data_IF_247195907864
#
_entry.id   IF_247195907864
#
_cell.length_a   1.000
_cell.length_b   1.000
_cell.length_c   1.000
_cell.angle_alpha   90.00
_cell.angle_beta   90.00
_cell.angle_gamma   90.00
#
_symmetry.space_group_name_H-M   'P 1'
#
loop_
_entity.id
_entity.type
_entity.pdbx_description
1 polymer ?
#
# COMPACT_ATOMS: atom_id res chain seq x y z
N UNK A 1 8.10 32.20 -18.63
CA UNK A 1 8.56 31.20 -18.42
C UNK A 1 7.46 29.64 -17.19
N UNK A 2 6.80 29.68 -17.31
CA UNK A 2 5.85 29.25 -16.22
C UNK A 2 6.86 27.47 -16.36
N UNK A 3 7.64 27.51 -15.13
CA UNK A 3 8.03 26.65 -14.70
C UNK A 3 7.02 25.08 -14.18
N UNK A 4 6.87 24.40 -15.43
CA UNK A 4 5.88 23.31 -15.28
C UNK A 4 6.60 22.40 -14.13
N UNK A 5 5.63 22.72 -13.32
CA UNK A 5 5.94 21.51 -12.00
C UNK A 5 6.01 20.17 -12.83
N UNK A 6 6.93 19.78 -12.76
CA UNK A 6 7.78 18.56 -13.00
C UNK A 6 6.80 17.88 -12.18
N UNK A 7 5.53 17.34 -12.41
CA UNK A 7 4.43 16.15 -11.39
C UNK A 7 5.22 15.36 -11.09
N UNK A 8 5.70 14.63 -10.02
CA UNK A 8 6.09 13.57 -9.68
C UNK A 8 5.22 12.71 -9.83
N UNK A 9 5.60 10.95 -10.54
CA UNK A 9 5.09 9.91 -10.34
C UNK A 9 4.96 9.94 -9.14
N UNK A 10 3.59 9.42 -8.38
CA UNK A 10 3.34 8.89 -7.60
C UNK A 10 2.08 9.38 -6.54
N UNK A 11 1.59 9.09 -5.56
CA UNK A 11 0.57 9.44 -4.39
C UNK A 11 0.74 9.31 -2.72
N UNK A 12 0.15 10.52 -2.71
CA UNK A 12 0.48 10.57 -0.67
C UNK A 12 -1.25 10.71 -0.69
N UNK A 13 -1.89 10.30 0.74
CA UNK A 13 -3.08 10.31 1.15
C UNK A 13 -3.15 11.76 1.68
N UNK A 14 -2.55 12.92 1.08
CA UNK A 14 -2.67 14.37 1.42
C UNK A 14 -3.41 14.67 0.51
N UNK A 15 -3.19 14.11 -0.91
CA UNK A 15 -3.67 14.14 -2.07
C UNK A 15 -4.93 14.16 -2.20
N UNK A 16 -6.21 15.12 -2.99
CA UNK A 16 -7.76 14.93 -2.37
C UNK A 16 -7.89 13.98 -3.95
N UNK A 17 -7.07 13.38 -4.91
CA UNK A 17 -7.27 12.37 -5.88
C UNK A 17 -7.67 11.36 -5.43
N UNK A 18 -7.63 10.38 -5.58
CA UNK A 18 -7.91 8.31 -5.54
C UNK A 18 -6.47 7.94 -6.01
N UNK A 19 -6.20 7.01 -5.37
CA UNK A 19 -4.93 6.74 -5.97
C UNK A 19 -4.94 5.83 -7.32
N UNK A 20 -6.57 5.14 -7.55
CA UNK A 20 -7.17 4.78 -8.86
C UNK A 20 -6.31 6.28 -10.16
N UNK A 21 -6.99 7.41 -10.18
CA UNK A 21 -7.15 8.47 -10.60
C UNK A 21 -5.99 8.58 -11.40
N UNK A 22 -5.23 8.59 -10.03
CA UNK A 22 -3.79 9.05 -10.23
C UNK A 22 -2.26 8.20 -10.97
N UNK A 23 -3.03 6.72 -10.77
CA UNK A 23 -2.10 5.76 -11.97
C UNK A 23 -2.36 6.26 -13.07
N UNK A 24 -3.92 6.08 -13.84
CA UNK A 24 -4.42 6.54 -14.94
C UNK A 24 -3.89 7.88 -15.39
N UNK A 25 -3.76 8.72 -14.19
CA UNK A 25 -2.95 10.13 -14.82
C UNK A 25 -1.73 9.72 -15.57
N UNK A 26 -0.80 9.13 -14.22
CA UNK A 26 0.45 9.19 -14.04
C UNK A 26 0.74 8.02 -15.22
N UNK A 27 -0.16 7.18 -15.73
CA UNK A 27 0.25 5.97 -17.03
C UNK A 27 0.09 6.82 -18.20
N UNK A 28 -1.16 8.02 -18.22
CA UNK A 28 -0.83 8.81 -19.82
C UNK A 28 0.21 9.51 -20.00
N UNK A 29 1.10 9.93 -18.90
CA UNK A 29 2.10 11.11 -18.91
C UNK A 29 3.59 10.06 -19.08
N UNK A 30 3.40 8.94 -18.29
CA UNK A 30 4.40 8.28 -18.91
C UNK A 30 4.61 7.93 -20.43
N UNK A 31 3.47 7.63 -20.99
CA UNK A 31 3.21 7.80 -22.03
C UNK A 31 3.75 8.62 -22.98
N UNK A 32 3.28 9.71 -22.42
CA UNK A 32 3.52 11.76 -23.54
C UNK A 32 4.97 11.17 -23.37
N UNK A 33 5.55 11.20 -22.02
CA UNK A 33 7.18 11.23 -21.96
C UNK A 33 7.92 10.19 -22.60
N UNK A 34 7.53 8.98 -22.93
CA UNK A 34 8.00 7.87 -23.06
C UNK A 34 9.09 7.59 -22.09
N UNK A 35 8.28 7.81 -20.41
CA UNK A 35 9.41 7.17 -19.37
C UNK A 35 8.47 5.61 -19.55
N UNK A 36 9.84 4.81 -19.66
CA UNK A 36 8.94 3.04 -20.25
C UNK A 36 8.79 2.29 -18.72
N UNK A 37 9.98 3.11 -17.99
CA UNK A 37 10.16 2.53 -16.24
C UNK A 37 8.27 2.60 -15.42
N UNK A 38 8.08 3.96 -15.91
CA UNK A 38 6.51 4.13 -15.57
C UNK A 38 5.85 3.48 -15.64
N UNK A 39 5.70 4.01 -17.05
CA UNK A 39 4.36 2.93 -18.19
C UNK A 39 4.74 1.43 -17.15
N UNK A 40 5.73 0.55 -17.07
CA UNK A 40 5.63 -0.67 -17.13
C UNK A 40 5.31 -1.24 -15.63
N UNK A 41 5.92 -0.21 -14.63
CA UNK A 41 5.53 -0.36 -13.28
C UNK A 41 3.46 -0.16 -12.77
N UNK A 42 3.23 0.82 -13.84
CA UNK A 42 1.80 1.29 -13.62
C UNK A 42 0.39 0.22 -14.12
N UNK A 43 1.15 -0.46 -15.22
CA UNK A 43 0.61 -1.55 -16.29
C UNK A 43 0.45 -2.55 -15.10
N UNK A 44 1.88 -3.42 -14.47
CA UNK A 44 2.32 -4.02 -13.81
C UNK A 44 1.16 -4.21 -12.43
N UNK A 45 0.77 -2.89 -12.12
CA UNK A 45 0.09 -2.85 -10.68
C UNK A 45 -1.46 -3.09 -11.34
N UNK A 46 -2.11 -2.70 -12.70
CA UNK A 46 -3.35 -2.54 -13.52
C UNK A 46 -3.47 -4.00 -13.43
N UNK A 47 -2.54 -4.35 -13.75
CA UNK A 47 -2.73 -6.02 -14.40
C UNK A 47 -3.02 -6.82 -13.28
N UNK A 48 -3.09 -6.42 -11.90
CA UNK A 48 -3.34 -6.99 -10.29
C UNK A 48 -4.57 -6.93 -10.31
N UNK A 49 -5.66 -5.92 -10.97
CA UNK A 49 -6.99 -5.38 -10.57
C UNK A 49 -7.83 -6.83 -11.02
N UNK A 50 -7.94 -7.49 -11.93
CA UNK A 50 -8.59 -8.79 -11.90
C UNK A 50 -8.74 -9.61 -10.90
N UNK A 51 -7.63 -9.61 -9.78
CA UNK A 51 -7.69 -10.13 -8.65
C UNK A 51 -8.51 -10.06 -7.42
N UNK A 52 -8.81 -8.40 -8.04
CA UNK A 52 -9.78 -7.59 -6.97
C UNK A 52 -10.90 -8.67 -7.20
N UNK A 53 -11.73 -8.99 -6.00
CA UNK A 53 -12.70 -9.69 -5.94
C UNK A 53 -14.31 -9.48 -5.05
N UNK A 54 -15.28 -9.45 -5.35
CA UNK A 54 -16.34 -9.16 -4.35
C UNK A 54 -17.24 -10.77 -4.36
N UNK A 55 -17.48 -11.12 -3.04
CA UNK A 55 -18.57 -12.24 -3.10
C UNK A 55 -19.98 -11.77 -3.46
N UNK A 56 -20.43 -13.06 -4.02
CA UNK A 56 -21.86 -12.96 -5.57
C UNK A 56 -23.11 -14.30 -4.66
N UNK A 57 -23.80 -14.16 -4.75
CA UNK A 57 -24.80 -15.64 -4.66
C UNK A 57 -25.41 -15.77 -6.12
N UNK A 58 -25.01 -16.48 -6.39
CA UNK A 58 -25.98 -17.17 -7.88
C UNK A 58 -27.04 -17.28 -7.53
N UNK A 59 -28.18 -17.29 -8.78
CA UNK A 59 -29.71 -17.74 -8.60
C UNK A 59 -29.79 -18.92 -8.04
N UNK A 60 -28.96 -20.12 -8.27
CA UNK A 60 -28.89 -21.07 -7.60
C UNK A 60 -28.39 -21.40 -5.94
N UNK A 61 -27.94 -20.23 -5.42
CA UNK A 61 -27.48 -20.27 -4.09
C UNK A 61 -26.52 -20.59 -3.96
N UNK A 62 -25.55 -20.89 -5.09
CA UNK A 62 -24.06 -21.26 -4.91
C UNK A 62 -23.00 -19.63 -4.57
N UNK A 63 -22.62 -19.72 -3.62
CA UNK A 63 -21.26 -18.71 -3.57
C UNK A 63 -20.35 -18.51 -4.48
N UNK A 64 -19.84 -17.41 -5.15
CA UNK A 64 -18.94 -17.63 -5.77
C UNK A 64 -18.17 -16.13 -5.48
N UNK A 65 -17.64 -15.65 -6.68
CA UNK A 65 -16.71 -14.16 -6.51
C UNK A 65 -17.06 -13.56 -7.96
N UNK A 66 -17.08 -12.62 -7.76
CA UNK A 66 -16.31 -11.63 -9.47
C UNK A 66 -15.46 -10.37 -9.32
N UNK A 67 -14.62 -9.83 -10.35
CA UNK A 67 -13.80 -9.03 -10.04
C UNK A 67 -14.37 -7.85 -9.93
N UNK A 68 -13.99 -7.05 -9.24
CA UNK A 68 -14.34 -5.45 -8.81
C UNK A 68 -14.61 -4.83 -10.08
N UNK A 69 -15.69 -3.78 -10.13
CA UNK A 69 -15.69 -2.65 -11.03
C UNK A 69 -14.94 -1.58 -10.46
N UNK A 70 -14.41 -0.88 -11.67
CA UNK A 70 -13.32 0.33 -11.18
C UNK A 70 -13.64 0.96 -10.40
N UNK A 71 -15.08 1.12 -9.71
CA UNK A 71 -15.69 2.52 -9.13
C UNK A 71 -15.87 1.49 -7.15
N UNK A 72 -15.44 0.21 -7.04
CA UNK A 72 -15.23 -0.73 -6.13
C UNK A 72 -13.57 -0.79 -5.72
N UNK A 73 -13.05 -0.51 -6.60
CA UNK A 73 -11.30 -0.44 -6.19
C UNK A 73 -10.86 0.70 -5.00
N UNK A 74 -10.74 0.37 -3.86
CA UNK A 74 -10.33 1.12 -2.90
C UNK A 74 -8.80 1.62 -3.32
N UNK A 75 -8.36 2.69 -2.50
CA UNK A 75 -7.15 2.96 -2.08
C UNK A 75 -6.11 2.07 -1.55
N UNK A 76 -6.72 1.01 -0.56
CA UNK A 76 -6.39 0.41 0.15
C UNK A 76 -6.39 -0.64 -0.51
N UNK A 77 -6.95 -1.58 -2.03
CA UNK A 77 -6.95 -2.72 -2.58
C UNK A 77 -5.51 -2.23 -3.30
N UNK A 78 -5.75 -0.57 -3.76
CA UNK A 78 -4.56 -0.60 -4.50
C UNK A 78 -2.77 -0.91 -3.58
N UNK A 79 -3.11 0.08 -2.94
CA UNK A 79 -1.87 0.09 -1.64
C UNK A 79 -1.06 -1.53 -1.22
N UNK A 80 -2.61 -2.63 -1.06
CA UNK A 80 -2.14 -4.21 -1.02
C UNK A 80 -1.57 -4.49 -2.10
N UNK A 81 -1.61 -4.47 -3.28
CA UNK A 81 -1.23 -4.66 -4.89
C UNK A 81 0.42 -4.21 -4.50
N UNK A 82 0.20 -2.88 -4.50
CA UNK A 82 1.51 -2.35 -4.60
C UNK A 82 2.56 -2.86 -3.60
N UNK A 83 2.44 -2.93 -2.52
CA UNK A 83 3.16 -3.48 -1.21
C UNK A 83 3.44 -5.17 -1.91
N UNK A 84 3.00 -5.97 -2.78
CA UNK A 84 3.10 -7.27 -2.59
C UNK A 84 3.93 -7.30 -3.85
N UNK A 85 3.80 -6.25 -4.93
CA UNK A 85 4.65 -6.25 -5.64
C UNK A 85 6.60 -5.50 -5.22
N UNK A 86 6.07 -4.40 -4.44
CA UNK A 86 7.31 -3.93 -4.06
C UNK A 86 8.38 -4.97 -3.10
N UNK A 87 7.25 -6.17 -2.16
CA UNK A 87 7.67 -7.24 -1.50
C UNK A 87 8.61 -8.62 -2.40
N UNK A 88 7.88 -8.95 -3.67
CA UNK A 88 8.39 -9.72 -4.58
C UNK A 88 10.17 -8.75 -5.08
N UNK A 89 9.78 -7.90 -6.00
CA UNK A 89 10.96 -6.95 -6.42
C UNK A 89 12.02 -6.84 -5.43
N UNK A 90 11.71 -6.56 -3.92
CA UNK A 90 12.79 -6.92 -3.14
C UNK A 90 13.26 -8.31 -3.19
N UNK A 91 13.26 -9.30 -3.04
CA UNK A 91 13.00 -10.44 -2.88
C UNK A 91 14.27 -10.82 -4.00
N UNK A 92 13.99 -10.08 -5.61
CA UNK A 92 14.44 -10.15 -6.82
C UNK A 92 15.95 -9.59 -6.10
N UNK A 93 15.52 -8.21 -5.90
CA UNK A 93 17.08 -7.77 -5.69
C UNK A 93 17.90 -8.26 -4.74
N UNK A 94 17.51 -8.19 -3.96
CA UNK A 94 18.36 -9.18 -2.48
C UNK A 94 19.18 -10.45 -3.89
N UNK A 95 18.22 -11.01 -4.18
CA UNK A 95 19.01 -12.43 -4.81
C UNK A 95 19.95 -12.08 -5.77
N UNK A 96 19.84 -10.75 -5.99
CA UNK A 96 20.91 -10.21 -7.20
C UNK A 96 21.87 -9.45 -6.65
N UNK A 97 22.10 -9.10 -5.23
CA UNK A 97 22.57 -8.42 -4.43
C UNK A 97 22.84 -6.77 -4.82
N UNK A 98 21.49 -6.36 -5.29
CA UNK A 98 21.14 -4.64 -5.94
C UNK A 98 20.22 -4.75 -4.80
N UNK A 99 20.85 -2.82 -3.94
CA UNK A 99 20.13 -2.27 -3.38
C UNK A 99 18.78 -1.45 -3.72
N UNK A 100 18.60 -1.21 -5.19
CA UNK A 100 17.03 -0.79 -5.20
C UNK A 100 17.14 -0.93 -7.23
N UNK A 101 16.11 -1.01 -7.57
CA UNK A 101 15.73 -1.00 -9.15
C UNK A 101 14.77 0.89 -9.27
N UNK A 102 14.66 1.29 -10.45
CA UNK A 102 13.85 1.98 -10.96
C UNK A 102 12.81 1.74 -10.72
N UNK A 103 12.08 0.40 -10.95
CA UNK A 103 10.83 -0.30 -10.73
C UNK A 103 10.70 -0.24 -9.17
N UNK A 104 11.08 -0.70 -8.23
CA UNK A 104 10.80 -0.52 -7.07
C UNK A 104 10.78 0.59 -6.70
N UNK A 105 11.54 1.91 -6.93
CA UNK A 105 11.68 3.40 -6.29
C UNK A 105 9.99 3.81 -7.22
N UNK A 106 9.59 3.04 -8.52
CA UNK A 106 8.46 3.83 -8.58
C UNK A 106 6.97 2.98 -7.69
N UNK A 107 7.15 1.83 -7.73
CA UNK A 107 6.51 1.33 -6.85
C UNK A 107 6.30 2.25 -5.39
N UNK A 108 7.31 2.32 -4.97
CA UNK A 108 7.52 2.97 -3.43
C UNK A 108 6.97 4.58 -3.57
N UNK A 109 6.61 5.43 -4.46
CA UNK A 109 6.19 6.30 -4.45
C UNK A 109 4.86 6.68 -4.22
N UNK A 110 3.78 5.26 -4.61
CA UNK A 110 2.67 5.55 -4.84
C UNK A 110 2.23 4.82 -3.11
N UNK A 111 3.08 4.24 -2.50
CA UNK A 111 2.69 4.06 -0.92
C UNK A 111 2.49 4.96 -0.09
N UNK A 112 2.00 4.82 0.61
CA UNK A 112 1.74 6.13 1.95
C UNK A 112 3.26 5.74 2.73
N UNK A 113 3.54 7.34 3.29
CA UNK A 113 4.82 6.96 4.29
C UNK A 113 4.47 5.90 5.37
N UNK A 114 5.91 4.99 5.63
CA UNK A 114 5.61 3.66 6.83
C UNK A 114 5.59 4.43 8.27
N UNK A 115 5.07 4.57 9.17
CA UNK A 115 5.47 5.27 10.62
C UNK A 115 6.50 4.26 11.16
N UNK A 116 7.47 5.20 11.44
CA UNK A 116 8.87 4.88 12.27
C UNK A 116 8.10 3.68 13.65
N UNK A 117 9.61 3.15 14.32
CA UNK A 117 9.21 2.07 15.60
C UNK A 117 8.87 3.36 16.35
N UNK A 118 10.23 4.63 16.57
CA UNK A 118 9.59 5.33 17.23
C UNK A 118 7.78 6.14 17.41
N UNK A 119 7.57 6.50 16.29
CA UNK A 119 6.27 7.06 16.13
C UNK A 119 5.14 5.84 16.75
N UNK A 120 5.15 4.70 15.96
CA UNK A 120 4.33 3.67 16.80
C UNK A 120 4.46 3.71 18.38
N UNK A 121 5.49 3.71 18.90
CA UNK A 121 6.10 3.11 20.41
C UNK A 121 5.65 4.69 21.30
N UNK A 122 5.51 6.12 20.39
CA UNK A 122 5.17 6.82 20.92
C UNK A 122 3.30 7.22 21.14
N UNK A 123 2.85 6.65 19.53
CA UNK A 123 1.49 6.55 20.31
C UNK A 123 0.73 5.54 20.88
N UNK A 124 1.56 4.72 20.84
CA UNK A 124 0.85 3.46 22.26
C UNK A 124 1.32 3.72 23.55
N UNK A 125 2.04 4.87 23.49
CA UNK A 125 2.24 5.75 24.81
C UNK A 125 1.07 6.17 25.17
N UNK A 126 0.80 6.97 24.46
CA UNK A 126 -0.51 8.19 24.81
C UNK A 126 -1.71 7.33 24.74
N UNK A 127 -2.38 6.29 23.66
CA UNK A 127 -3.21 5.92 23.26
C UNK A 127 -3.43 4.32 24.01
N UNK A 128 -2.71 3.93 24.22
CA UNK A 128 -3.04 2.59 24.77
C UNK A 128 -2.84 2.38 26.31
N UNK A 129 -4.20 1.90 26.68
CA UNK A 129 -3.97 1.40 28.29
C UNK A 129 -4.14 0.29 28.60
N UNK A 130 -2.42 -1.04 28.99
CA UNK A 130 -2.52 -2.27 28.80
C UNK A 130 -3.11 -3.07 29.90
N UNK A 131 -3.39 -1.76 30.42
CA UNK A 131 -4.34 -2.35 32.41
C UNK A 131 -5.70 -3.15 31.97
N UNK A 132 -6.55 -2.38 30.47
CA UNK A 132 -7.50 -2.47 29.92
C UNK A 132 -7.12 -4.31 29.06
N UNK A 133 -6.84 -4.60 29.25
CA UNK A 133 -5.98 -5.81 28.14
C UNK A 133 -6.06 -7.02 28.96
N UNK A 134 -6.36 -7.77 29.01
CA UNK A 134 -5.45 -9.18 29.51
C UNK A 134 -3.82 -9.74 29.47
N UNK A 135 -3.59 -9.66 27.77
CA UNK A 135 -2.17 -9.23 27.33
C UNK A 135 -1.84 -8.54 26.47
N UNK A 136 -0.52 -7.88 26.11
CA UNK A 136 0.09 -7.09 25.40
C UNK A 136 -0.96 -7.18 23.66
N UNK A 137 -0.77 -8.23 23.25
CA UNK A 137 -0.88 -8.55 22.15
C UNK A 137 -2.13 -8.92 22.01
N UNK A 138 -3.08 -8.47 22.82
CA UNK A 138 -4.36 -7.90 22.65
C UNK A 138 -4.84 -6.28 22.05
N UNK A 139 -3.53 -5.53 22.92
CA UNK A 139 -3.72 -4.35 21.89
C UNK A 139 -3.52 -4.11 20.19
N UNK A 140 -2.95 -5.36 19.51
CA UNK A 140 -2.39 -5.34 18.43
C UNK A 140 -3.90 -4.71 17.43
N UNK A 141 -4.99 -4.94 17.49
CA UNK A 141 -5.65 -4.87 16.80
C UNK A 141 -5.99 -3.43 16.75
N UNK A 142 -6.25 -2.83 18.39
CA UNK A 142 -6.15 -1.21 18.33
C UNK A 142 -5.07 -0.51 17.19
N UNK A 143 -3.94 -0.68 17.61
CA UNK A 143 -2.96 -0.04 16.98
C UNK A 143 -3.05 -0.31 15.71
N UNK A 144 -3.41 -1.33 14.99
CA UNK A 144 -3.43 -1.64 13.46
C UNK A 144 -4.75 -0.64 12.86
N UNK A 145 -5.59 -0.71 13.79
CA UNK A 145 -6.85 0.26 13.21
C UNK A 145 -6.28 1.58 12.87
N UNK A 146 -5.48 2.13 13.64
CA UNK A 146 -5.03 3.09 13.78
C UNK A 146 -3.96 3.49 12.83
N UNK A 147 -2.70 2.35 12.41
CA UNK A 147 -2.25 2.83 11.26
C UNK A 147 -2.44 2.28 10.04
N UNK A 148 -3.07 1.68 9.64
CA UNK A 148 -4.04 0.85 8.82
C UNK A 148 -2.46 -0.04 8.13
N UNK A 149 -2.45 0.69 6.91
CA UNK A 149 -1.27 0.24 5.97
C UNK A 149 0.29 1.30 6.15
N UNK A 150 -0.14 2.17 7.19
CA UNK A 150 1.26 2.68 7.53
C UNK A 150 2.09 2.15 8.52
N UNK A 151 1.51 0.65 9.12
CA UNK A 151 2.64 0.32 9.75
C UNK A 151 2.12 -1.22 9.68
N UNK A 152 3.94 -2.20 9.78
CA UNK A 152 3.94 -3.53 9.66
C UNK A 152 3.73 -3.83 10.61
N UNK A 153 2.76 -5.48 10.17
CA UNK A 153 2.28 -6.22 11.46
C UNK A 153 3.46 -6.64 12.30
N UNK A 154 4.29 -6.71 11.31
CA UNK A 154 5.73 -7.43 11.83
C UNK A 154 6.21 -6.43 13.21
N UNK A 155 6.44 -5.66 12.66
CA UNK A 155 7.06 -4.68 13.36
C UNK A 155 6.38 -3.88 14.86
N UNK A 156 4.70 -4.11 15.00
CA UNK A 156 4.07 -3.72 15.88
C UNK A 156 4.23 -4.65 16.86
N UNK A 157 3.99 -6.42 16.37
CA UNK A 157 4.11 -7.33 17.02
C UNK A 157 5.52 -7.73 17.92
N UNK A 158 7.02 -7.39 17.29
CA UNK A 158 8.15 -6.92 17.83
C UNK A 158 7.73 -6.03 18.99
N UNK A 159 7.18 -4.85 18.70
CA UNK A 159 7.43 -3.63 19.92
C UNK A 159 6.34 -4.25 21.31
N UNK A 160 5.19 -4.78 20.80
CA UNK A 160 4.41 -5.67 21.58
C UNK A 160 5.30 -6.41 22.53
N UNK A 161 6.04 -7.30 22.42
CA UNK A 161 6.97 -8.40 22.99
C UNK A 161 7.38 -7.51 23.65
N UNK A 162 8.28 -6.75 23.19
CA UNK A 162 9.41 -5.97 24.31
C UNK A 162 9.12 -4.94 24.98
N UNK A 163 7.54 -4.81 24.89
CA UNK A 163 7.53 -3.55 25.58
C UNK A 163 7.17 -4.13 27.30
N UNK A 164 7.83 -3.64 28.03
CA UNK A 164 7.76 -3.72 29.59
C UNK A 164 6.60 -2.68 30.36
#
# INVERSE_FOLDING_TARGET
MTETKTEKYGWSQEMSTALLDKLKADLKRSMLNKNIEARSAIRQIMAEFPKLTVPITLESGKKTTRPKKSQEITNDDIIGIIQGLAKSERIVLEAKKEESSEYLNILESYLPRMATREEIIAWIKENIDFSAYKNKMQAMGAIMKHFGKQADGKMVNIILQEWE
#
